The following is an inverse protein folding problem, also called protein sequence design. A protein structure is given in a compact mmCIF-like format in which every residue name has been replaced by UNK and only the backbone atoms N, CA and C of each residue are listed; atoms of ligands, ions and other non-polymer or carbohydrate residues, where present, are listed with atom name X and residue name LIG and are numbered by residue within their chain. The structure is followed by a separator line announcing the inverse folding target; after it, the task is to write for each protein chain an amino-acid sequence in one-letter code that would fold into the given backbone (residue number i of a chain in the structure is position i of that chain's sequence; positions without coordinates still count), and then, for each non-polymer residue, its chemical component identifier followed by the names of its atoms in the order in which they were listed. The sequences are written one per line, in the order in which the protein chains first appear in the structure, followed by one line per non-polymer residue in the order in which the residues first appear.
data_IF_051459874236
#
_entry.id   IF_051459874236
#
_cell.length_a   1.000
_cell.length_b   1.000
_cell.length_c   1.000
_cell.angle_alpha   90.00
_cell.angle_beta   90.00
_cell.angle_gamma   90.00
#
_symmetry.space_group_name_H-M   'P 1'
#
loop_
_entity.id
_entity.type
_entity.pdbx_description
1 polymer ?
#
# COMPACT_ATOMS: atom_id res chain seq x y z
N UNK A 1 4.97 -5.76 16.46
CA UNK A 1 4.80 -4.47 15.69
C UNK A 1 5.70 -3.54 15.01
N UNK A 2 5.69 -3.65 14.01
CA UNK A 2 6.02 -2.85 12.78
C UNK A 2 5.39 -1.67 12.53
N UNK A 3 6.47 -0.51 12.74
CA UNK A 3 5.73 1.00 12.63
C UNK A 3 6.48 1.49 11.37
N UNK A 4 4.84 1.60 10.92
CA UNK A 4 5.19 1.91 9.16
C UNK A 4 5.89 3.12 9.37
N UNK A 5 6.87 3.38 8.32
CA UNK A 5 7.58 4.74 8.02
C UNK A 5 6.74 5.68 7.44
N UNK A 6 6.36 7.42 8.02
CA UNK A 6 5.60 7.68 7.26
C UNK A 6 5.83 8.56 6.11
N UNK A 7 6.01 7.94 4.69
CA UNK A 7 6.55 8.94 3.40
C UNK A 7 5.48 10.49 3.52
N UNK A 8 6.10 10.88 3.32
CA UNK A 8 5.67 12.72 3.06
C UNK A 8 4.58 13.01 2.19
N UNK A 9 3.50 13.63 3.15
CA UNK A 9 2.37 13.99 2.05
C UNK A 9 2.93 15.18 1.24
N UNK A 10 4.27 15.47 1.01
CA UNK A 10 4.58 16.49 0.00
C UNK A 10 4.73 16.13 -1.60
N UNK A 11 4.74 14.42 -1.25
CA UNK A 11 4.51 14.16 -2.78
C UNK A 11 3.11 13.36 -3.27
N UNK A 12 2.53 13.40 -2.26
CA UNK A 12 1.24 12.70 -2.58
C UNK A 12 0.00 12.88 -1.23
N UNK A 13 -1.29 13.99 -1.45
CA UNK A 13 -1.67 14.04 -0.21
C UNK A 13 -2.50 13.14 0.24
N UNK A 14 -2.78 12.18 -0.73
CA UNK A 14 -3.54 11.06 -0.13
C UNK A 14 -2.49 9.47 -0.23
N UNK A 15 -1.22 9.69 0.86
CA UNK A 15 -0.37 8.49 0.41
C UNK A 15 -0.97 7.55 1.81
N UNK A 16 -1.53 6.55 1.68
CA UNK A 16 -2.01 5.20 2.74
C UNK A 16 -0.82 4.30 2.91
N UNK A 17 -0.19 4.28 3.88
CA UNK A 17 0.81 3.14 4.36
C UNK A 17 0.17 2.61 5.40
N UNK A 18 0.34 0.68 4.64
CA UNK A 18 0.26 -0.22 5.64
C UNK A 18 1.27 -1.57 5.93
N UNK A 19 1.59 -1.43 7.03
CA UNK A 19 2.18 -2.48 7.79
C UNK A 19 2.04 -4.27 7.22
N UNK A 20 2.86 -4.79 6.53
CA UNK A 20 2.41 -6.41 6.67
C UNK A 20 3.22 -7.41 7.53
N UNK A 21 3.14 -8.32 7.39
CA UNK A 21 3.61 -9.64 7.83
C UNK A 21 4.51 -10.23 6.98
N UNK A 22 4.81 -9.55 5.95
CA UNK A 22 5.82 -10.35 4.63
C UNK A 22 7.04 -9.82 4.32
N UNK A 23 8.25 -10.58 3.81
CA UNK A 23 9.37 -9.91 3.65
C UNK A 23 9.45 -8.75 2.22
N UNK A 24 10.75 -9.03 2.06
CA UNK A 24 10.73 -7.67 0.69
C UNK A 24 10.14 -8.26 -0.65
N UNK A 25 9.83 -9.25 -0.80
CA UNK A 25 9.14 -10.56 -1.84
C UNK A 25 7.42 -10.21 -1.54
N UNK A 26 6.89 -8.93 -0.91
CA UNK A 26 5.62 -9.25 -0.95
C UNK A 26 4.41 -9.37 -1.92
N UNK A 27 4.58 -9.42 -3.28
CA UNK A 27 3.90 -9.48 -4.51
C UNK A 27 4.02 -11.54 -4.55
N UNK A 28 5.25 -11.90 -4.19
CA UNK A 28 5.36 -13.41 -4.13
C UNK A 28 4.53 -14.29 -3.03
N UNK A 29 5.04 -13.58 -1.93
CA UNK A 29 4.61 -14.18 -0.85
C UNK A 29 3.13 -13.98 -0.08
N UNK A 30 2.39 -12.78 -0.59
CA UNK A 30 0.73 -12.85 -0.54
C UNK A 30 0.23 -11.82 -1.96
N UNK A 31 0.10 -13.13 -3.14
CA UNK A 31 -0.02 -12.16 -4.47
C UNK A 31 -1.47 -11.73 -4.49
N UNK A 32 -2.35 -12.52 -3.48
CA UNK A 32 -3.89 -11.65 -3.42
C UNK A 32 -4.05 -10.95 -2.65
N UNK A 33 -3.77 -10.33 -1.82
CA UNK A 33 -3.46 -9.63 -1.06
C UNK A 33 -2.72 -8.45 -1.42
N UNK A 34 -2.01 -8.20 -2.40
CA UNK A 34 -1.25 -7.32 -2.65
C UNK A 34 -2.04 -7.41 -3.80
N UNK A 35 -2.28 -7.86 -4.48
CA UNK A 35 -3.07 -7.83 -6.19
C UNK A 35 -4.75 -6.75 -5.72
N UNK A 36 -5.33 -7.37 -4.75
CA UNK A 36 -6.22 -6.44 -4.06
C UNK A 36 -5.89 -4.85 -3.72
N UNK A 37 -4.97 -4.81 -2.88
CA UNK A 37 -4.54 -3.47 -2.47
C UNK A 37 -4.45 -2.27 -3.56
N UNK A 38 -3.58 -3.46 -4.75
CA UNK A 38 -3.60 -2.59 -5.93
C UNK A 38 -4.44 -2.38 -6.43
N UNK A 39 -5.70 -3.06 -7.00
CA UNK A 39 -6.97 -2.66 -7.53
C UNK A 39 -7.89 -1.66 -6.45
N UNK A 40 -8.29 -1.66 -5.15
CA UNK A 40 -8.33 -1.05 -4.21
C UNK A 40 -7.64 0.60 -4.63
N UNK A 41 -6.38 0.57 -5.16
CA UNK A 41 -5.72 2.06 -4.95
C UNK A 41 -6.33 2.51 -6.72
N UNK A 42 -6.46 1.42 -7.58
CA UNK A 42 -6.90 1.92 -8.64
C UNK A 42 -8.20 2.56 -8.74
N UNK A 43 -8.96 1.67 -7.85
CA UNK A 43 -10.33 2.19 -8.02
C UNK A 43 -10.83 3.39 -6.98
N UNK A 44 -9.64 3.71 -6.43
CA UNK A 44 -9.93 4.87 -5.42
C UNK A 44 -9.70 6.11 -6.24
N UNK A 45 -9.42 6.39 -7.63
CA UNK A 45 -8.75 7.45 -7.99
C UNK A 45 -10.12 8.48 -8.83
N UNK A 46 -10.80 7.71 -8.73
CA UNK A 46 -12.53 8.56 -8.84
C UNK A 46 -12.73 9.90 -8.20
N UNK A 47 -11.93 10.39 -7.37
CA UNK A 47 -11.85 11.62 -5.97
C UNK A 47 -10.16 12.19 -6.66
N UNK A 48 -10.21 12.62 -7.72
CA UNK A 48 -9.07 13.49 -8.27
C UNK A 48 -9.69 14.62 -8.67
#
# INVERSE_FOLDING_TARGET
MARAMPLPAVWAPDVEHRTVGWGHLMAEEAPDEVAKALRDLLTRAGRS
#
